data_IF_104574224107
#
_entry.id   IF_104574224107
#
_cell.length_a   1.000
_cell.length_b   1.000
_cell.length_c   1.000
_cell.angle_alpha   90.00
_cell.angle_beta   90.00
_cell.angle_gamma   90.00
#
_symmetry.space_group_name_H-M   'P 1'
#
loop_
_entity.id
_entity.type
_entity.pdbx_description
1 polymer ?
#
# COMPACT_ATOMS: atom_id res chain seq x y z
N UNK A 1 -0.14 -16.43 -32.09
CA UNK A 1 0.55 -16.85 -31.15
C UNK A 1 0.49 -16.32 -30.22
N UNK A 2 0.51 -14.70 -30.06
CA UNK A 2 0.34 -14.36 -28.44
C UNK A 2 -0.96 -14.91 -27.35
N UNK A 3 -2.14 -15.16 -28.09
CA UNK A 3 -3.13 -15.38 -26.91
C UNK A 3 -3.02 -16.87 -26.00
N UNK A 4 -2.05 -17.80 -26.96
CA UNK A 4 -1.96 -18.79 -25.52
C UNK A 4 -0.51 -18.90 -24.61
N UNK A 5 0.29 -17.84 -25.27
CA UNK A 5 1.39 -17.36 -23.36
C UNK A 5 0.77 -16.59 -22.58
N UNK A 6 -0.42 -15.69 -22.83
CA UNK A 6 -1.29 -15.07 -21.88
C UNK A 6 -2.16 -15.71 -21.01
N UNK A 7 -2.57 -16.73 -21.90
CA UNK A 7 -3.64 -17.38 -20.71
C UNK A 7 -2.62 -18.48 -19.91
N UNK A 8 -1.56 -19.08 -20.61
CA UNK A 8 -0.96 -19.57 -19.42
C UNK A 8 0.17 -19.26 -18.35
N UNK A 9 0.23 -17.96 -18.84
CA UNK A 9 0.43 -16.79 -17.31
C UNK A 9 -0.42 -16.79 -16.75
N UNK A 10 -1.64 -16.59 -16.69
CA UNK A 10 -2.70 -16.10 -15.90
C UNK A 10 -2.93 -17.54 -15.23
N UNK A 11 -3.01 -18.76 -16.15
CA UNK A 11 -2.97 -19.84 -15.56
C UNK A 11 -2.51 -20.32 -14.50
N UNK A 12 -1.38 -20.15 -14.53
CA UNK A 12 0.21 -20.01 -13.67
C UNK A 12 -0.02 -19.34 -12.53
N UNK A 13 -0.43 -18.60 -12.38
CA UNK A 13 -0.47 -17.14 -11.23
C UNK A 13 -1.68 -18.32 -10.43
N UNK A 14 -2.70 -18.78 -10.69
CA UNK A 14 -4.09 -19.37 -10.18
C UNK A 14 -3.45 -20.51 -9.53
N UNK A 15 -2.34 -21.69 -9.18
CA UNK A 15 -1.85 -22.47 -8.78
C UNK A 15 -0.98 -22.28 -7.67
N UNK A 16 -0.81 -20.86 -6.84
CA UNK A 16 -0.25 -20.87 -5.47
C UNK A 16 -1.00 -21.15 -4.27
N UNK A 17 -2.17 -21.48 -3.98
CA UNK A 17 -3.03 -21.54 -2.95
C UNK A 17 -2.27 -22.46 -2.45
N UNK A 18 -1.92 -21.79 -0.75
CA UNK A 18 -1.53 -22.27 0.34
C UNK A 18 -2.04 -21.62 1.03
N UNK A 19 -3.01 -22.51 2.12
CA UNK A 19 -4.24 -22.16 2.93
C UNK A 19 -3.05 -21.61 4.60
N UNK A 20 -2.86 -20.56 4.34
CA UNK A 20 -2.46 -19.69 6.13
C UNK A 20 -3.23 -18.90 6.12
N UNK A 21 -3.42 -18.53 7.56
CA UNK A 21 -3.86 -18.12 8.30
C UNK A 21 -3.21 -16.45 8.73
N UNK A 22 -2.78 -15.80 7.69
CA UNK A 22 -1.53 -14.69 8.23
C UNK A 22 -2.93 -13.37 8.10
N UNK A 23 -2.63 -12.56 9.78
CA UNK A 23 -3.64 -11.64 9.72
C UNK A 23 -3.14 -10.64 9.15
N UNK A 24 -2.62 -10.43 7.87
CA UNK A 24 -2.43 -8.93 7.36
C UNK A 24 -3.04 -8.25 6.85
N UNK A 25 -2.91 -6.86 6.96
CA UNK A 25 -3.69 -5.68 6.92
C UNK A 25 -3.20 -5.34 5.58
N UNK A 26 -4.05 -5.94 4.36
CA UNK A 26 -3.97 -6.30 2.40
C UNK A 26 -4.37 -4.59 1.97
N UNK A 27 -5.22 -3.89 3.01
CA UNK A 27 -5.49 -2.34 2.83
C UNK A 27 -5.10 -1.72 3.58
N UNK A 28 -4.38 -1.28 2.79
CA UNK A 28 -3.28 0.11 3.42
C UNK A 28 -3.27 1.18 2.22
N UNK A 29 -1.85 1.07 1.62
CA UNK A 29 -1.74 2.42 0.10
C UNK A 29 -1.49 2.07 -1.01
N UNK A 30 -2.23 2.97 -1.52
CA UNK A 30 -1.74 2.29 -3.51
C UNK A 30 -0.51 3.62 -3.33
N UNK A 31 0.39 2.58 -3.66
CA UNK A 31 1.77 3.60 -3.85
C UNK A 31 2.00 4.28 -5.55
N UNK A 32 2.57 5.65 -5.33
CA UNK A 32 2.37 6.05 -6.80
C UNK A 32 4.02 5.38 -6.86
N UNK A 33 4.78 6.02 -8.24
CA UNK A 33 6.15 5.08 -8.64
C UNK A 33 7.39 6.61 -8.19
N UNK A 34 7.03 7.74 -7.97
CA UNK A 34 7.28 9.20 -8.43
C UNK A 34 8.12 9.16 -6.39
N UNK A 35 9.48 10.13 -6.83
CA UNK A 35 9.78 10.44 -5.72
C UNK A 35 10.74 12.28 -6.22
N UNK A 36 10.61 12.84 -5.23
CA UNK A 36 10.74 14.16 -5.19
C UNK A 36 11.92 14.74 -5.06
N UNK A 37 12.72 15.45 -5.61
CA UNK A 37 14.25 16.11 -5.45
C UNK A 37 14.21 16.50 -3.95
N UNK A 38 14.82 16.04 -3.19
CA UNK A 38 15.45 16.63 -1.98
C UNK A 38 14.07 16.73 -0.42
N UNK A 39 12.89 15.76 -0.85
CA UNK A 39 11.80 15.62 0.01
C UNK A 39 12.15 15.07 1.37
N UNK A 40 11.47 15.49 2.37
CA UNK A 40 11.42 15.10 3.09
C UNK A 40 9.89 15.20 3.71
N UNK A 41 9.35 14.07 4.51
CA UNK A 41 7.97 13.70 4.70
C UNK A 41 7.68 13.62 6.45
N UNK A 42 6.98 13.68 6.81
CA UNK A 42 6.47 12.64 8.01
C UNK A 42 4.64 12.51 7.35
N UNK A 43 4.47 11.34 7.44
CA UNK A 43 3.26 10.41 7.18
C UNK A 43 2.59 9.87 8.38
N UNK A 44 1.61 10.08 9.03
CA UNK A 44 0.92 9.10 9.58
C UNK A 44 -0.49 8.29 8.87
N UNK A 45 -0.77 7.01 8.99
CA UNK A 45 -1.75 6.02 8.23
C UNK A 45 -2.43 6.09 9.80
N UNK A 46 -4.01 5.90 9.44
CA UNK A 46 -4.92 5.04 10.00
C UNK A 46 -5.62 3.79 9.33
N UNK A 47 -5.41 2.74 9.86
CA UNK A 47 -6.50 1.64 9.09
C UNK A 47 -7.07 1.68 10.40
N UNK A 48 -8.77 1.02 10.06
CA UNK A 48 -9.65 0.51 11.08
C UNK A 48 -10.46 -0.33 9.93
N UNK A 49 -9.77 -1.87 10.61
CA UNK A 49 -10.82 -2.69 10.08
C UNK A 49 -11.60 -3.36 11.25
N UNK A 50 -13.04 -3.13 10.58
CA UNK A 50 -14.02 -3.75 11.02
C UNK A 50 -14.42 -5.50 10.66
N UNK A 51 -14.49 -6.31 11.46
CA UNK A 51 -14.59 -7.97 11.19
C UNK A 51 -16.02 -8.07 12.83
N UNK A 52 -16.66 -9.15 11.87
CA UNK A 52 -17.60 -9.88 12.47
C UNK A 52 -17.21 -9.98 14.03
N UNK A 53 -16.26 -10.21 14.51
CA UNK A 53 -15.78 -10.56 15.58
C UNK A 53 -14.73 -9.41 16.41
N UNK A 54 -14.15 -9.17 16.13
CA UNK A 54 -13.09 -7.69 16.27
C UNK A 54 -13.13 -6.63 15.29
N UNK A 55 -13.17 -5.34 16.31
CA UNK A 55 -12.51 -4.21 15.31
C UNK A 55 -10.66 -3.77 15.47
N UNK A 56 -10.14 -4.01 14.20
CA UNK A 56 -8.35 -4.17 14.50
C UNK A 56 -8.25 -2.62 13.99
N UNK A 57 -7.25 -2.25 14.52
CA UNK A 57 -7.14 -0.44 14.63
C UNK A 57 -5.43 -0.50 14.46
N UNK A 58 -5.17 0.00 13.47
CA UNK A 58 -3.67 0.06 13.14
C UNK A 58 -2.78 1.26 13.01
N UNK A 59 -1.78 2.02 13.06
CA UNK A 59 -1.32 3.19 12.69
C UNK A 59 -0.17 2.99 12.47
N UNK A 60 0.38 4.00 11.93
CA UNK A 60 1.81 3.94 10.95
C UNK A 60 2.23 5.47 11.22
N UNK A 61 3.22 5.34 11.82
CA UNK A 61 3.87 6.94 11.77
C UNK A 61 5.46 6.55 11.46
N UNK A 62 5.62 7.70 9.66
CA UNK A 62 6.77 7.23 9.01
C UNK A 62 7.29 9.02 9.33
N UNK A 63 8.92 9.04 8.66
CA UNK A 63 9.67 9.82 8.43
C UNK A 63 10.71 9.13 6.94
N UNK A 64 10.39 10.09 6.11
CA UNK A 64 10.91 9.56 4.70
C UNK A 64 11.93 10.69 4.46
N UNK A 65 13.20 10.46 3.56
CA UNK A 65 14.01 11.13 3.32
C UNK A 65 14.40 10.89 2.10
N UNK A 66 14.05 11.46 0.48
CA UNK A 66 14.80 11.50 -0.45
C UNK A 66 15.83 11.38 -0.41
N UNK A 67 16.64 10.11 -0.71
CA UNK A 67 18.32 9.86 -0.74
C UNK A 67 18.85 10.16 -1.74
N UNK A 68 18.11 10.59 -3.28
CA UNK A 68 18.60 11.34 -4.56
C UNK A 68 17.18 11.56 -5.38
N UNK A 69 17.55 12.02 -6.81
CA UNK A 69 16.23 12.70 -7.26
C UNK A 69 15.01 11.38 -7.72
N UNK A 70 15.83 10.01 -7.35
CA UNK A 70 14.96 8.72 -7.74
C UNK A 70 14.51 7.86 -6.45
N UNK A 71 15.33 7.88 -5.72
CA UNK A 71 15.08 7.20 -4.52
C UNK A 71 15.11 7.71 -3.30
N UNK A 72 13.82 7.22 -2.57
CA UNK A 72 13.24 7.70 -1.02
C UNK A 72 13.34 6.69 0.16
N UNK A 73 13.64 6.78 1.05
CA UNK A 73 13.82 6.08 2.48
C UNK A 73 12.73 6.29 3.05
N UNK A 74 12.16 5.92 4.29
CA UNK A 74 10.67 5.97 4.75
C UNK A 74 10.88 4.60 6.07
N UNK A 75 11.02 5.48 6.88
CA UNK A 75 11.08 4.32 8.26
C UNK A 75 9.92 4.37 9.12
N UNK A 76 8.81 3.55 9.59
CA UNK A 76 7.98 3.49 10.43
C UNK A 76 7.77 2.81 11.54
N UNK A 77 7.16 3.35 12.52
CA UNK A 77 6.60 2.64 13.33
C UNK A 77 5.43 2.80 13.61
N UNK A 78 4.98 1.33 13.63
CA UNK A 78 3.84 0.34 13.83
C UNK A 78 2.92 0.38 15.39
N UNK A 79 2.21 0.86 15.30
CA UNK A 79 1.63 0.56 16.19
C UNK A 79 -0.32 -0.10 16.57
N UNK A 80 -0.51 -1.07 17.14
CA UNK A 80 -1.82 -1.87 16.59
C UNK A 80 -2.73 -2.01 18.40
N UNK A 81 -3.78 -1.98 18.39
CA UNK A 81 -5.03 -2.46 19.31
C UNK A 81 -4.86 -3.93 19.27
N UNK A 82 -4.33 -4.91 20.20
CA UNK A 82 -4.28 -5.85 20.43
C UNK A 82 -5.71 -6.76 20.89
N UNK A 83 -5.34 -7.73 21.07
CA UNK A 83 -7.19 -8.87 21.62
C UNK A 83 -7.60 -8.66 23.18
N UNK A 84 -6.80 -7.42 23.78
CA UNK A 84 -7.30 -7.31 24.78
C UNK A 84 -7.71 -5.55 24.91
N UNK A 85 -7.58 -4.71 23.53
CA UNK A 85 -8.00 -3.74 22.90
C UNK A 85 -7.18 -2.92 23.95
N UNK A 86 -6.00 -3.11 24.41
CA UNK A 86 -4.76 -2.55 24.86
C UNK A 86 -3.99 -1.85 23.42
N UNK A 87 -3.34 -0.69 23.23
CA UNK A 87 -2.93 0.05 22.18
C UNK A 87 -1.47 0.12 22.21
N UNK A 88 -0.45 -0.54 21.76
CA UNK A 88 1.27 -1.12 21.75
C UNK A 88 1.71 -1.03 20.53
N UNK A 89 3.00 -1.05 20.67
CA UNK A 89 3.92 -0.99 19.32
C UNK A 89 4.15 -2.34 18.80
N UNK A 90 3.52 -2.10 17.49
CA UNK A 90 3.09 -3.97 16.63
C UNK A 90 4.52 -3.93 16.25
N UNK A 91 5.28 -2.96 15.39
CA UNK A 91 6.94 -3.88 14.48
C UNK A 91 7.43 -1.84 14.31
N UNK A 92 8.28 -2.38 13.26
CA UNK A 92 8.99 -1.34 12.56
C UNK A 92 9.15 -1.72 11.05
N UNK A 93 9.25 -0.77 10.24
CA UNK A 93 9.30 -1.05 8.77
C UNK A 93 9.94 -0.14 8.69
N UNK A 94 11.19 -0.74 6.99
CA UNK A 94 11.97 -0.12 6.45
C UNK A 94 11.19 0.20 5.53
N UNK A 95 10.84 1.22 4.06
CA UNK A 95 10.66 1.23 2.76
C UNK A 95 11.44 1.94 1.81
N UNK A 96 12.12 1.30 1.07
CA UNK A 96 12.89 2.04 -0.39
C UNK A 96 12.06 2.32 -1.61
N UNK A 97 11.46 2.96 -2.02
CA UNK A 97 10.99 3.10 -3.29
C UNK A 97 11.48 3.99 -3.78
N UNK A 98 11.62 3.22 -5.42
CA UNK A 98 12.76 4.00 -6.25
C UNK A 98 12.00 4.41 -7.65
N UNK A 99 11.89 5.37 -8.39
CA UNK A 99 11.43 6.14 -9.28
C UNK A 99 12.12 5.42 -10.44
N UNK A 100 12.13 4.59 -11.06
CA UNK A 100 12.66 3.92 -12.78
C UNK A 100 12.55 4.71 -13.85
N UNK A 101 11.45 5.73 -13.71
CA UNK A 101 11.10 6.44 -15.05
C UNK A 101 10.58 7.93 -14.31
N UNK A 102 11.33 8.70 -14.84
CA UNK A 102 10.64 10.24 -14.87
C UNK A 102 8.93 10.25 -15.28
N UNK A 103 8.10 11.41 -14.94
CA UNK A 103 6.68 11.44 -14.89
C UNK A 103 6.31 11.73 -16.07
N UNK A 104 5.75 10.91 -17.15
CA UNK A 104 5.27 11.14 -18.54
C UNK A 104 6.53 10.54 -19.33
N UNK A 105 7.61 10.09 -18.68
CA UNK A 105 8.83 9.86 -19.79
C UNK A 105 8.36 8.82 -20.83
N UNK A 106 7.54 7.51 -20.95
CA UNK A 106 6.72 6.43 -20.99
C UNK A 106 5.26 6.58 -21.36
N UNK A 107 4.43 5.64 -21.76
CA UNK A 107 3.30 5.29 -21.93
C UNK A 107 2.74 5.17 -20.71
N UNK A 108 3.62 4.56 -19.60
CA UNK A 108 3.31 4.90 -17.96
C UNK A 108 4.66 5.15 -17.14
N UNK A 109 4.60 5.27 -16.16
CA UNK A 109 5.59 5.82 -15.39
C UNK A 109 5.81 4.43 -14.18
N UNK A 110 7.03 3.91 -14.24
CA UNK A 110 7.28 2.80 -13.35
C UNK A 110 8.11 3.18 -12.10
N UNK A 111 7.88 2.54 -11.27
CA UNK A 111 8.86 2.31 -9.98
C UNK A 111 9.20 1.19 -9.04
N UNK A 112 9.55 0.98 -8.39
CA UNK A 112 9.82 -0.13 -7.40
C UNK A 112 9.63 0.20 -5.93
N UNK A 113 9.24 -0.77 -4.82
CA UNK A 113 9.00 -0.68 -3.67
C UNK A 113 9.63 -1.99 -3.32
N UNK A 114 10.21 -1.79 -2.01
CA UNK A 114 10.66 -2.64 -1.43
C UNK A 114 10.83 -2.84 0.21
N UNK A 115 9.84 -3.17 0.91
CA UNK A 115 10.02 -2.74 2.44
C UNK A 115 10.37 -4.35 3.38
N UNK A 116 10.78 -3.56 4.50
CA UNK A 116 11.54 -4.99 5.24
C UNK A 116 10.41 -4.55 6.60
N UNK A 117 9.88 -5.38 7.06
CA UNK A 117 9.32 -5.48 8.08
C UNK A 117 9.62 -6.23 9.60
N UNK A 118 9.63 -6.20 10.71
CA UNK A 118 9.83 -6.96 12.24
C UNK A 118 8.88 -6.29 12.79
N UNK A 119 8.58 -7.80 13.10
CA UNK A 119 6.91 -7.45 14.43
C UNK A 119 7.82 -7.48 15.62
N UNK A 120 7.33 -6.46 16.56
CA UNK A 120 8.20 -5.70 17.87
C UNK A 120 8.32 -6.82 19.47
N UNK A 121 7.44 -7.68 18.97
CA UNK A 121 7.72 -8.97 20.42
C UNK A 121 7.93 -10.44 19.91
N UNK A 122 8.12 -10.24 18.32
CA UNK A 122 8.28 -11.82 18.21
C UNK A 122 9.82 -11.56 17.48
N UNK A 123 10.12 -12.83 16.97
CA UNK A 123 10.90 -13.00 15.81
C UNK A 123 10.76 -13.37 14.52
N UNK A 124 9.09 -12.75 13.77
CA UNK A 124 8.77 -12.63 12.96
C UNK A 124 8.92 -11.38 12.00
N UNK A 125 9.56 -11.86 10.79
CA UNK A 125 9.45 -11.02 9.93
C UNK A 125 8.87 -10.81 8.18
N UNK A 126 8.93 -9.79 7.87
CA UNK A 126 8.25 -9.61 6.42
C UNK A 126 9.33 -9.09 5.16
N UNK A 127 9.39 -9.36 4.49
CA UNK A 127 9.98 -8.58 2.84
C UNK A 127 9.00 -8.65 1.79
N UNK A 128 8.75 -7.42 1.28
CA UNK A 128 8.15 -7.31 0.12
C UNK A 128 8.81 -6.66 -0.97
N UNK A 129 8.67 -6.79 -2.01
CA UNK A 129 9.16 -6.50 -3.58
C UNK A 129 8.32 -6.40 -4.29
N UNK A 130 7.66 -5.10 -4.51
CA UNK A 130 6.86 -4.34 -6.25
C UNK A 130 7.22 -3.64 -6.76
N UNK A 131 6.17 -3.72 -7.52
CA UNK A 131 6.47 -2.52 -9.23
C UNK A 131 5.21 -2.42 -9.11
N UNK A 132 5.49 -0.58 -8.98
CA UNK A 132 4.97 0.57 -9.07
C UNK A 132 4.42 0.82 -10.67
N UNK A 133 3.43 1.35 -10.75
CA UNK A 133 3.12 1.78 -12.15
C UNK A 133 1.93 2.51 -12.05
N UNK A 134 2.20 4.04 -12.76
CA UNK A 134 1.11 5.13 -12.59
C UNK A 134 0.52 5.41 -14.05
N UNK A 135 -0.58 5.60 -14.80
CA UNK A 135 -0.61 6.12 -16.34
C UNK A 135 -1.98 7.02 -16.13
N UNK A 136 -1.46 8.32 -16.68
CA UNK A 136 -2.59 9.33 -17.19
C UNK A 136 -3.10 9.47 -17.97
N UNK A 137 -4.48 9.80 -18.26
CA UNK A 137 -5.55 9.66 -19.00
C UNK A 137 -6.57 10.92 -18.95
N UNK A 138 -5.68 12.26 -19.80
CA UNK A 138 -6.46 13.47 -19.16
C UNK A 138 -6.30 13.68 -18.08
N UNK A 139 -7.95 13.93 -17.72
CA UNK A 139 -8.15 13.93 -16.35
C UNK A 139 -8.20 12.83 -14.89
N UNK A 140 -8.07 11.82 -15.88
CA UNK A 140 -8.06 10.36 -14.82
C UNK A 140 -6.59 9.84 -14.52
N UNK A 141 -6.24 9.50 -13.87
CA UNK A 141 -4.70 8.40 -13.69
C UNK A 141 -5.22 7.00 -13.00
N UNK A 142 -4.30 6.41 -13.57
CA UNK A 142 -4.79 4.80 -13.05
C UNK A 142 -3.38 4.14 -12.15
N UNK A 143 -2.69 3.99 -10.99
CA UNK A 143 -2.15 3.25 -10.39
C UNK A 143 -2.02 2.13 -9.72
N UNK A 144 -1.09 1.68 -10.14
CA UNK A 144 -1.26 -0.06 -9.95
C UNK A 144 -0.13 -0.93 -9.26
N UNK A 145 0.03 -1.56 -8.43
CA UNK A 145 0.82 -2.08 -7.69
C UNK A 145 1.37 -3.51 -7.24
N UNK A 146 1.91 -4.44 -7.60
CA UNK A 146 2.26 -5.59 -8.09
C UNK A 146 3.39 -5.75 -6.66
N UNK A 147 3.01 -6.86 -5.83
CA UNK A 147 3.97 -6.95 -4.97
C UNK A 147 4.24 -8.78 -4.94
N UNK A 148 5.45 -9.40 -4.56
CA UNK A 148 5.22 -10.16 -3.80
C UNK A 148 5.91 -10.45 -2.44
N UNK A 149 5.66 -10.63 -1.57
CA UNK A 149 5.27 -10.56 0.00
C UNK A 149 6.32 -12.58 0.42
N UNK A 150 7.36 -12.00 1.37
CA UNK A 150 7.46 -13.24 2.01
C UNK A 150 7.76 -13.17 3.45
N UNK A 151 7.46 -13.96 4.10
CA UNK A 151 6.98 -14.19 5.70
C UNK A 151 7.80 -15.42 6.31
N UNK A 152 8.74 -14.92 7.41
CA UNK A 152 9.00 -16.09 8.32
C UNK A 152 9.53 -15.83 9.51
N UNK A 153 9.27 -16.46 10.42
CA UNK A 153 9.70 -16.05 11.72
C UNK A 153 9.55 -16.69 12.66
N UNK A 154 9.26 -16.97 13.89
CA UNK A 154 8.90 -18.03 14.93
C UNK A 154 7.63 -18.28 15.69
N UNK A 155 6.47 -17.16 14.93
CA UNK A 155 5.27 -17.44 15.18
C UNK A 155 4.12 -17.43 13.85
N UNK A 156 5.06 -17.09 12.61
CA UNK A 156 4.15 -17.17 11.56
C UNK A 156 5.21 -18.31 10.89
N UNK A 157 4.12 -19.07 9.73
CA UNK A 157 4.73 -20.09 8.80
C UNK A 157 5.22 -19.49 7.81
N UNK A 158 6.91 -19.95 7.10
CA UNK A 158 6.79 -19.62 5.97
C UNK A 158 6.69 -19.42 4.53
N UNK A 159 6.06 -18.25 3.72
CA UNK A 159 5.40 -18.64 2.88
C UNK A 159 5.56 -17.47 1.99
N UNK A 160 5.14 -17.38 0.75
CA UNK A 160 5.11 -16.68 -0.05
C UNK A 160 4.06 -16.33 -0.41
N UNK A 161 3.79 -14.97 -0.45
CA UNK A 161 1.81 -14.23 -0.59
C UNK A 161 2.14 -12.94 -1.77
N UNK A 162 1.51 -13.45 -2.54
CA UNK A 162 1.03 -12.00 -3.73
C UNK A 162 0.13 -10.95 -3.71
N UNK A 163 0.22 -10.03 -3.65
CA UNK A 163 -0.29 -8.57 -3.36
C UNK A 163 -0.75 -7.84 -4.98
N UNK A 164 -2.03 -7.52 -5.21
CA UNK A 164 -2.39 -6.49 -6.00
C UNK A 164 -3.10 -5.27 -5.49
N UNK A 165 -2.83 -4.33 -6.07
CA UNK A 165 -3.53 -3.02 -5.50
C UNK A 165 -3.79 -1.85 -6.82
N UNK A 166 -4.67 -1.20 -7.08
CA UNK A 166 -5.50 -0.56 -7.96
C UNK A 166 -6.01 0.90 -7.50
N UNK A 167 -5.75 1.37 -7.67
CA UNK A 167 -6.39 3.37 -7.67
C UNK A 167 -6.43 4.10 -8.76
N UNK A 168 -7.88 4.09 -9.28
CA UNK A 168 -8.07 5.03 -10.00
C UNK A 168 -8.97 5.89 -10.12
N UNK A 169 -8.57 7.01 -9.91
CA UNK A 169 -8.72 8.90 -9.20
C UNK A 169 -8.88 9.56 -10.82
N UNK A 170 -10.16 10.26 -10.38
CA UNK A 170 -10.44 11.67 -10.83
C UNK A 170 -9.32 13.09 -10.74
N UNK A 171 -8.78 13.41 -11.46
CA UNK A 171 -8.66 14.88 -11.00
C UNK A 171 -9.54 15.82 -11.14
N UNK A 172 -10.10 15.90 -10.41
CA UNK A 172 -11.51 17.31 -10.22
C UNK A 172 -10.24 18.93 -9.85
N UNK A 173 -10.35 18.67 -8.56
CA UNK A 173 -9.36 20.03 -8.16
C UNK A 173 -7.94 19.39 -7.46
N UNK A 174 -7.27 20.20 -7.18
CA UNK A 174 -5.91 19.83 -6.07
C UNK A 174 -6.48 19.01 -5.27
N UNK A 175 -7.19 19.66 -4.32
CA UNK A 175 -7.61 19.47 -2.75
C UNK A 175 -8.99 18.51 -2.59
N UNK A 176 -9.31 17.97 -3.63
CA UNK A 176 -10.49 17.05 -3.16
C UNK A 176 -10.16 16.20 -4.75
N UNK A 177 -9.69 14.99 -4.98
CA UNK A 177 -9.96 14.26 -6.16
C UNK A 177 -10.55 13.13 -5.84
N UNK A 178 -11.96 12.47 -6.30
CA UNK A 178 -12.38 10.83 -5.46
C UNK A 178 -11.61 9.82 -6.37
N UNK A 179 -11.52 8.33 -6.24
CA UNK A 179 -11.10 7.30 -6.86
C UNK A 179 -12.17 6.14 -6.38
N UNK A 180 -11.46 5.28 -6.91
CA UNK A 180 -11.88 4.37 -6.42
C UNK A 180 -10.99 3.18 -6.45
N UNK A 181 -10.70 2.30 -5.13
CA UNK A 181 -9.73 1.57 -4.75
C UNK A 181 -10.11 0.01 -4.93
N UNK A 182 -9.12 -0.27 -5.23
CA UNK A 182 -9.17 -2.29 -4.95
C UNK A 182 -7.89 -2.66 -4.79
N UNK A 183 -8.50 -3.99 -4.05
CA UNK A 183 -7.15 -4.74 -3.54
C UNK A 183 -7.53 -6.40 -3.52
N UNK A 184 -6.55 -6.86 -3.99
CA UNK A 184 -6.42 -8.48 -3.80
C UNK A 184 -5.01 -8.94 -3.46
N UNK A 185 -5.30 -9.84 -2.30
CA UNK A 185 -4.59 -10.63 -1.89
C UNK A 185 -5.27 -11.94 -1.81
N UNK A 186 -4.36 -12.90 -0.94
CA UNK A 186 -4.34 -14.17 -1.41
C UNK A 186 -5.85 -14.86 -0.78
N UNK A 187 -6.41 -14.23 0.37
CA UNK A 187 -7.74 -14.22 0.89
C UNK A 187 -8.53 -13.25 0.72
N UNK A 188 -8.04 -12.18 0.33
CA UNK A 188 -8.45 -10.84 0.43
C UNK A 188 -8.95 -10.35 -1.14
N UNK A 189 -10.15 -9.81 -0.76
CA UNK A 189 -10.74 -9.26 -2.08
C UNK A 189 -11.35 -8.15 -1.86
N UNK A 190 -10.78 -6.93 -1.84
CA UNK A 190 -11.63 -5.33 -1.52
C UNK A 190 -11.80 -4.75 -2.48
N UNK A 191 -12.97 -3.91 -2.90
CA UNK A 191 -13.30 -2.43 -3.29
C UNK A 191 -14.39 -1.44 -2.82
N UNK A 192 -13.81 0.01 -3.13
CA UNK A 192 -14.15 0.58 -2.71
C UNK A 192 -14.13 2.39 -3.03
N UNK A 193 -14.63 3.08 -2.23
CA UNK A 193 -14.47 4.65 -2.93
C UNK A 193 -13.03 5.15 -2.00
N UNK A 194 -12.74 6.02 -2.70
CA UNK A 194 -11.47 6.88 -2.08
C UNK A 194 -11.56 8.25 -2.57
N UNK A 195 -11.32 8.85 -1.55
CA UNK A 195 -11.17 10.22 -1.84
C UNK A 195 -9.29 10.84 -1.39
N UNK A 196 -9.27 11.79 -1.98
CA UNK A 196 -7.48 12.52 -1.67
C UNK A 196 -7.58 13.74 -2.59
N UNK A 197 -6.00 14.20 -1.48
CA UNK A 197 -6.06 15.50 -1.78
C UNK A 197 -4.86 16.37 -1.63
N UNK A 198 -4.58 17.53 -2.41
CA UNK A 198 -3.19 17.72 -2.16
C UNK A 198 -3.10 19.70 -1.39
N UNK A 199 -3.30 19.96 -0.57
CA UNK A 199 -2.89 21.40 -0.30
C UNK A 199 -1.57 21.42 -0.06
N UNK A 200 -1.47 22.86 -1.46
CA UNK A 200 0.00 23.41 -1.59
C UNK A 200 0.38 24.71 -0.43
N UNK A 201 1.43 24.39 -0.01
CA UNK A 201 1.67 26.04 0.38
C UNK A 201 3.31 26.30 -0.07
N UNK A 202 3.46 27.02 0.60
CA UNK A 202 4.83 28.20 0.23
C UNK A 202 6.05 27.07 0.03
N UNK A 203 6.52 27.65 -1.19
CA UNK A 203 7.56 26.67 -1.74
C UNK A 203 7.22 24.89 -1.79
N UNK A 204 8.62 24.00 -1.33
CA UNK A 204 7.75 22.68 -2.02
C UNK A 204 7.09 21.80 -0.73
N UNK A 205 6.63 22.75 0.28
CA UNK A 205 5.58 22.43 1.20
C UNK A 205 4.36 21.76 0.97
N UNK A 206 3.81 20.28 1.07
CA UNK A 206 2.82 20.84 1.02
C UNK A 206 1.91 19.36 1.74
N UNK A 207 0.92 19.63 1.90
CA UNK A 207 0.21 18.02 2.61
C UNK A 207 -0.44 17.40 1.71
N UNK A 208 -0.35 16.13 1.97
CA UNK A 208 -1.17 15.46 1.05
C UNK A 208 -2.77 13.98 2.08
N UNK A 209 -3.70 14.50 1.88
CA UNK A 209 -4.72 13.56 2.51
C UNK A 209 -5.04 12.33 1.54
N UNK A 210 -5.40 11.21 2.22
CA UNK A 210 -6.34 10.18 2.19
C UNK A 210 -7.43 9.81 2.56
N UNK A 211 -8.62 9.12 1.96
CA UNK A 211 -9.73 8.61 2.73
C UNK A 211 -10.01 7.63 1.83
N UNK A 212 -10.45 6.39 2.47
CA UNK A 212 -10.91 4.74 1.66
C UNK A 212 -11.60 4.39 2.54
N UNK A 213 -12.69 4.28 1.88
CA UNK A 213 -13.91 2.94 2.85
C UNK A 213 -13.54 2.07 1.86
N UNK A 214 -13.41 0.43 2.26
CA UNK A 214 -12.98 -0.73 1.07
C UNK A 214 -14.07 -1.58 1.94
N UNK A 215 -14.89 -2.33 0.82
CA UNK A 215 -15.64 -3.38 1.54
C UNK A 215 -15.13 -4.35 0.76
N UNK A 216 -15.01 -5.55 1.94
CA UNK A 216 -14.60 -7.02 1.31
C UNK A 216 -15.81 -7.73 0.31
N UNK A 217 -15.43 -8.47 -0.70
CA UNK A 217 -16.23 -8.88 -1.37
C UNK A 217 -16.52 -10.64 -1.57
N UNK A 218 -15.54 -10.60 -0.88
CA UNK A 218 -15.02 -12.69 -0.49
C UNK A 218 -15.84 -13.09 0.49
N UNK A 219 -16.09 -14.22 0.60
CA UNK A 219 -16.81 -14.94 2.42
C UNK A 219 -15.45 -14.64 3.34
N UNK A 220 -14.61 -14.53 3.05
CA UNK A 220 -13.07 -14.61 3.92
C UNK A 220 -12.98 -12.78 4.45
N UNK A 221 -13.68 -11.94 3.60
CA UNK A 221 -13.51 -10.33 3.46
C UNK A 221 -14.68 -9.79 3.86
N UNK A 222 -15.56 -10.37 4.69
CA UNK A 222 -16.71 -9.76 4.83
C UNK A 222 -16.74 -8.56 5.66
N UNK A 223 -15.79 -7.66 5.56
CA UNK A 223 -14.87 -6.84 6.57
C UNK A 223 -15.15 -5.86 5.71
N UNK A 224 -15.10 -4.28 6.63
CA UNK A 224 -15.03 -3.45 6.28
C UNK A 224 -13.87 -2.69 6.65
N UNK A 225 -12.55 -2.06 5.84
CA UNK A 225 -11.70 -1.41 6.50
C UNK A 225 -11.49 0.15 5.94
N UNK A 226 -11.98 1.18 7.07
CA UNK A 226 -11.67 2.41 6.56
C UNK A 226 -10.14 2.82 6.74
N UNK A 227 -9.05 3.20 5.92
CA UNK A 227 -8.09 3.85 5.99
C UNK A 227 -8.20 5.47 5.52
N UNK A 228 -7.09 6.00 6.75
CA UNK A 228 -6.72 7.21 6.44
C UNK A 228 -5.21 7.52 6.35
N UNK A 229 -4.88 8.58 5.45
CA UNK A 229 -2.97 9.11 5.71
C UNK A 229 -3.10 10.45 5.73
N UNK A 230 -2.23 10.72 6.19
CA UNK A 230 -1.95 12.21 6.48
C UNK A 230 -0.17 12.35 6.08
N UNK A 231 0.12 13.21 5.03
CA UNK A 231 1.63 13.18 4.36
C UNK A 231 2.08 14.27 4.56
N UNK A 232 2.66 15.30 5.45
CA UNK A 232 3.54 16.44 4.98
C UNK A 232 4.99 16.58 4.80
N UNK A 233 5.00 16.91 3.13
CA UNK A 233 6.32 17.13 2.44
C UNK A 233 6.59 18.87 2.95
N UNK A 234 7.94 19.15 3.44
CA UNK A 234 9.01 19.87 3.51
C UNK A 234 10.15 19.84 2.66
#
# INVERSE_FOLDING_TARGET
MLNRAFFSFITFLLLLTGHAHADNFNVDRVYHPYVLPFEREFEWRLTSRQNDNRNVLMQRFSFGHALSEFLILEAYVVGARDQNEDFGVEGYELELRWMMTEQGQYWADWGTLFELEKKHNTDDWEVKAGLLTEKEFGQFSLTTNISLVYEWGETVANEWESEFKAKFRYRWIPEVQPGLEVYVAEDFIGVGPAFMGIKRFDRQKQLKWELGFIAGLNGDSKDHTLRMSLEYEF
#
